data_IF_696816138195
#
_entry.id   IF_696816138195
#
_cell.length_a   1.000
_cell.length_b   1.000
_cell.length_c   1.000
_cell.angle_alpha   90.00
_cell.angle_beta   90.00
_cell.angle_gamma   90.00
#
_symmetry.space_group_name_H-M   'P 1'
#
loop_
_entity.id
_entity.type
_entity.pdbx_description
1 polymer ?
#
# COMPACT_ATOMS: atom_id res chain seq x y z
N UNK A 1 33.18 -2.57 -85.24
CA UNK A 1 31.28 -2.27 -85.34
C UNK A 1 31.06 -2.55 -84.14
N UNK A 2 30.69 -1.65 -83.47
CA UNK A 2 29.82 -2.06 -81.87
C UNK A 2 28.60 -2.17 -82.86
N UNK A 3 27.90 -3.57 -82.56
CA UNK A 3 26.24 -3.80 -82.89
C UNK A 3 25.50 -2.86 -81.89
N UNK A 4 24.69 -2.52 -82.37
CA UNK A 4 23.37 -1.48 -81.41
C UNK A 4 22.68 -2.94 -80.62
N UNK A 5 21.99 -2.50 -79.53
CA UNK A 5 21.46 -3.97 -78.75
C UNK A 5 20.40 -3.98 -79.21
N UNK A 6 19.53 -5.06 -79.35
CA UNK A 6 18.29 -5.40 -79.63
C UNK A 6 17.30 -3.83 -78.44
N UNK A 7 15.96 -3.44 -78.96
CA UNK A 7 15.12 -3.30 -77.89
C UNK A 7 14.84 -4.01 -77.04
N UNK A 8 15.05 -3.48 -75.73
CA UNK A 8 15.06 -4.36 -74.37
C UNK A 8 16.52 -5.09 -73.57
N UNK A 9 17.45 -4.53 -74.57
CA UNK A 9 18.39 -4.99 -74.19
C UNK A 9 19.63 -3.75 -74.09
N UNK A 10 20.99 -3.92 -73.30
CA UNK A 10 21.81 -3.19 -72.41
C UNK A 10 23.05 -3.60 -72.16
N UNK A 11 24.04 -3.09 -72.67
CA UNK A 11 25.51 -3.38 -71.87
C UNK A 11 26.65 -4.11 -73.21
N UNK A 12 27.35 -4.71 -73.11
CA UNK A 12 28.59 -5.40 -73.21
C UNK A 12 27.67 -6.35 -73.94
N UNK A 13 27.97 -6.81 -75.39
CA UNK A 13 26.91 -7.63 -75.64
C UNK A 13 25.44 -8.20 -75.58
N UNK A 14 25.08 -6.53 -74.95
CA UNK A 14 23.50 -6.62 -74.71
C UNK A 14 23.04 -8.04 -74.00
N UNK A 15 24.06 -8.10 -72.98
CA UNK A 15 23.86 -9.42 -72.35
C UNK A 15 22.66 -9.20 -71.37
N UNK A 16 22.62 -7.66 -70.49
CA UNK A 16 21.49 -7.40 -69.64
C UNK A 16 20.13 -7.02 -70.20
N UNK A 17 19.17 -7.10 -69.75
CA UNK A 17 17.42 -6.76 -70.07
C UNK A 17 17.07 -5.45 -69.59
N UNK A 18 16.46 -4.73 -69.83
CA UNK A 18 15.48 -3.05 -69.36
C UNK A 18 15.14 -4.01 -68.03
N UNK A 19 14.19 -2.92 -67.12
CA UNK A 19 13.79 -3.37 -66.16
C UNK A 19 12.42 -2.11 -66.85
N UNK A 20 11.43 -1.99 -65.98
CA UNK A 20 10.22 -1.96 -65.42
C UNK A 20 9.89 -0.25 -65.91
N UNK A 21 10.48 0.11 -66.87
CA UNK A 21 10.35 1.62 -67.55
C UNK A 21 8.78 2.06 -67.71
N UNK A 22 8.51 3.66 -67.20
CA UNK A 22 7.62 4.31 -67.18
C UNK A 22 6.72 3.77 -68.95
N UNK A 23 5.66 4.11 -69.57
CA UNK A 23 4.97 4.04 -70.70
C UNK A 23 5.31 2.98 -71.75
N UNK A 24 5.74 1.59 -71.42
CA UNK A 24 6.88 0.22 -71.67
C UNK A 24 7.86 1.22 -73.14
N UNK A 25 8.65 2.21 -72.79
CA UNK A 25 9.82 2.60 -73.19
C UNK A 25 11.17 2.14 -73.17
N UNK A 26 11.47 2.13 -73.73
CA UNK A 26 12.83 1.38 -73.76
C UNK A 26 14.06 1.24 -73.32
N UNK A 27 14.78 1.14 -72.59
CA UNK A 27 15.92 1.50 -71.70
C UNK A 27 17.19 1.96 -72.64
N UNK A 28 18.02 3.36 -72.13
CA UNK A 28 19.23 3.29 -72.84
C UNK A 28 20.01 1.49 -73.40
N UNK A 29 21.03 1.78 -74.03
CA UNK A 29 21.49 0.55 -74.71
C UNK A 29 22.83 0.52 -74.20
N UNK A 30 23.63 1.75 -73.57
CA UNK A 30 24.76 1.31 -72.28
C UNK A 30 24.53 1.22 -71.49
N UNK A 31 23.41 2.06 -70.51
CA UNK A 31 23.51 2.15 -68.97
C UNK A 31 22.26 1.41 -68.68
N UNK A 32 21.31 0.86 -69.39
CA UNK A 32 20.20 0.09 -68.73
C UNK A 32 19.49 1.66 -68.16
N UNK A 33 19.33 2.70 -68.19
CA UNK A 33 18.32 3.51 -67.46
C UNK A 33 17.25 3.90 -68.18
N UNK A 34 16.40 3.92 -67.60
CA UNK A 34 14.84 4.58 -68.20
C UNK A 34 15.13 5.83 -68.59
N UNK A 35 14.46 6.58 -69.38
CA UNK A 35 13.84 7.76 -70.41
C UNK A 35 13.72 8.64 -68.88
N UNK A 36 14.14 9.46 -68.98
CA UNK A 36 13.76 10.80 -67.75
C UNK A 36 13.33 10.23 -66.21
N UNK A 37 14.13 9.02 -65.79
CA UNK A 37 14.28 8.25 -64.72
C UNK A 37 13.01 7.86 -64.09
N UNK A 38 12.07 7.28 -64.87
CA UNK A 38 10.91 7.16 -64.54
C UNK A 38 10.75 5.71 -64.72
N UNK A 39 10.06 4.83 -63.37
CA UNK A 39 9.77 3.50 -63.24
C UNK A 39 8.08 3.58 -63.03
N UNK A 40 8.02 2.11 -63.94
CA UNK A 40 6.18 1.68 -62.98
C UNK A 40 5.92 1.74 -61.97
N UNK A 41 5.03 2.23 -61.54
CA UNK A 41 4.60 2.30 -59.84
C UNK A 41 5.06 0.92 -59.71
N UNK A 42 5.47 0.79 -58.23
CA UNK A 42 6.34 -0.29 -57.53
C UNK A 42 7.34 -0.64 -57.66
N UNK A 43 7.90 -0.03 -58.63
CA UNK A 43 9.56 -0.25 -58.97
C UNK A 43 10.22 1.12 -58.77
N UNK A 44 11.66 0.83 -58.55
CA UNK A 44 12.75 2.11 -57.78
C UNK A 44 14.05 1.61 -58.69
N UNK A 45 15.27 2.67 -58.31
CA UNK A 45 16.21 2.80 -59.19
C UNK A 45 16.72 3.04 -60.12
N UNK A 46 17.75 3.22 -60.79
CA UNK A 46 18.12 4.11 -62.18
C UNK A 46 17.88 3.10 -63.46
N UNK A 47 17.38 1.70 -63.24
CA UNK A 47 17.15 0.76 -64.29
C UNK A 47 15.60 0.28 -63.81
N UNK A 48 15.07 1.16 -62.96
CA UNK A 48 13.61 0.31 -62.45
C UNK A 48 13.41 -1.36 -62.32
N UNK A 49 14.73 -2.25 -61.79
CA UNK A 49 14.91 -3.06 -61.67
C UNK A 49 14.61 -3.73 -59.94
N UNK A 50 14.77 -2.83 -59.28
CA UNK A 50 14.47 -3.02 -57.74
C UNK A 50 12.91 -3.02 -57.51
N UNK A 51 12.27 -3.56 -57.13
CA UNK A 51 10.60 -3.91 -56.63
C UNK A 51 10.59 -2.89 -55.31
N UNK A 52 9.37 -1.71 -55.02
CA UNK A 52 9.62 -1.24 -53.89
C UNK A 52 8.41 -2.28 -52.77
N UNK A 53 9.29 -3.09 -52.23
CA UNK A 53 8.79 -4.01 -50.77
C UNK A 53 7.96 -3.02 -49.90
N UNK A 54 7.11 -3.27 -49.94
CA UNK A 54 5.82 -2.51 -49.06
C UNK A 54 6.47 -3.08 -47.91
N UNK A 55 6.83 -2.02 -47.00
CA UNK A 55 7.49 -2.35 -45.69
C UNK A 55 6.00 -3.79 -45.46
N UNK A 56 6.38 -4.94 -44.72
CA UNK A 56 5.14 -5.92 -43.81
C UNK A 56 5.47 -5.09 -42.87
N UNK A 57 3.94 -4.72 -42.47
CA UNK A 57 3.59 -3.78 -40.93
C UNK A 57 4.18 -4.91 -40.39
N UNK A 58 5.30 -4.25 -39.72
CA UNK A 58 6.46 -5.45 -38.28
C UNK A 58 4.76 -5.19 -37.47
N UNK A 59 4.46 -6.29 -37.34
CA UNK A 59 3.50 -6.54 -35.79
C UNK A 59 3.97 -6.92 -34.62
N UNK A 60 5.67 -7.00 -34.85
CA UNK A 60 6.33 -6.92 -33.47
C UNK A 60 6.32 -5.86 -31.87
N UNK A 61 5.98 -4.88 -32.63
CA UNK A 61 5.75 -3.24 -32.15
C UNK A 61 4.79 -3.42 -31.00
N UNK A 62 3.86 -3.88 -31.79
CA UNK A 62 2.67 -4.27 -31.31
C UNK A 62 2.02 -4.97 -30.19
N UNK A 63 3.37 -6.10 -30.64
CA UNK A 63 3.43 -7.39 -29.85
C UNK A 63 4.10 -7.03 -28.52
N UNK A 64 5.15 -6.57 -28.26
CA UNK A 64 5.76 -6.09 -27.06
C UNK A 64 4.54 -4.68 -26.68
N UNK A 65 4.18 -3.78 -26.92
CA UNK A 65 3.62 -2.93 -26.73
C UNK A 65 2.47 -3.34 -25.92
N UNK A 66 1.57 -4.20 -26.66
CA UNK A 66 0.50 -4.90 -25.59
C UNK A 66 1.14 -5.67 -24.70
N UNK A 67 2.12 -6.42 -24.82
CA UNK A 67 3.12 -7.00 -23.82
C UNK A 67 3.38 -6.59 -22.32
N UNK A 68 4.23 -5.14 -22.86
CA UNK A 68 4.46 -4.40 -21.58
C UNK A 68 3.07 -3.57 -20.73
N UNK A 69 2.20 -3.24 -21.70
CA UNK A 69 1.16 -2.73 -20.90
C UNK A 69 0.33 -3.80 -20.20
N UNK A 70 -0.08 -4.61 -20.67
CA UNK A 70 -0.31 -5.69 -20.09
C UNK A 70 0.59 -6.17 -18.54
N UNK A 71 1.67 -5.86 -18.50
CA UNK A 71 2.22 -6.85 -17.43
C UNK A 71 2.08 -5.47 -16.75
N UNK A 72 2.49 -4.35 -16.64
CA UNK A 72 2.13 -3.35 -16.28
C UNK A 72 0.88 -3.50 -15.04
N UNK A 73 -0.46 -3.24 -15.65
CA UNK A 73 -1.97 -3.54 -15.50
C UNK A 73 -1.31 -4.66 -14.33
N UNK A 74 -1.41 -5.51 -14.36
CA UNK A 74 -1.34 -7.03 -13.93
C UNK A 74 -0.52 -6.62 -12.76
N UNK A 75 0.68 -6.04 -12.45
CA UNK A 75 1.49 -5.69 -11.24
C UNK A 75 1.22 -4.51 -10.54
N UNK A 76 0.61 -3.66 -11.26
CA UNK A 76 -0.09 -2.58 -10.53
C UNK A 76 -1.42 -2.95 -9.74
N UNK A 77 -2.24 -3.90 -10.58
CA UNK A 77 -3.95 -4.28 -10.05
C UNK A 77 -3.77 -5.00 -8.84
N UNK A 78 -2.19 -6.32 -8.66
CA UNK A 78 -1.76 -7.34 -7.99
C UNK A 78 -1.88 -6.45 -6.70
N UNK A 79 -0.64 -5.07 -6.90
CA UNK A 79 -0.50 -4.60 -5.57
C UNK A 79 -1.07 -3.64 -4.70
N UNK A 80 -2.14 -3.22 -6.24
CA UNK A 80 -3.20 -2.14 -5.77
C UNK A 80 -4.39 -3.71 -4.52
N UNK A 81 -4.60 -4.47 -5.15
CA UNK A 81 -5.55 -5.32 -4.46
C UNK A 81 -4.55 -6.22 -3.41
N UNK A 82 -3.16 -6.32 -3.56
CA UNK A 82 -2.42 -6.51 -1.81
C UNK A 82 -2.26 -4.86 -0.99
N UNK A 83 -2.29 -4.24 -1.49
CA UNK A 83 -2.58 -2.97 -0.94
C UNK A 83 -3.73 -2.93 -0.37
N UNK A 84 -4.75 -3.07 -0.83
CA UNK A 84 -6.17 -2.75 -0.53
C UNK A 84 -6.71 -4.31 0.40
N UNK A 85 -6.07 -5.05 0.33
CA UNK A 85 -5.74 -6.51 1.12
C UNK A 85 -5.13 -6.08 1.93
N UNK A 86 -4.68 -5.76 2.71
CA UNK A 86 -3.61 -5.25 3.63
C UNK A 86 -4.40 -3.97 4.49
N UNK A 87 -5.40 -3.42 3.99
CA UNK A 87 -6.02 -2.48 4.30
C UNK A 87 -7.50 -2.76 4.76
N UNK A 88 -7.92 -3.98 3.65
CA UNK A 88 -9.10 -4.36 3.93
C UNK A 88 -9.57 -5.36 5.07
N UNK A 89 -8.51 -5.94 5.59
CA UNK A 89 -8.11 -6.64 7.42
C UNK A 89 -8.82 -5.66 8.02
N UNK A 90 -8.83 -3.85 7.75
CA UNK A 90 -8.87 -2.66 8.94
C UNK A 90 -9.99 -2.33 7.99
N UNK A 91 -11.01 -2.77 7.21
CA UNK A 91 -12.59 -1.99 6.85
C UNK A 91 -13.34 -1.68 7.70
N UNK A 92 -13.80 -0.29 8.35
CA UNK A 92 -14.60 0.05 9.01
C UNK A 92 -15.60 -0.77 9.04
N UNK A 93 -16.34 -1.10 9.79
CA UNK A 93 -17.81 -1.28 9.71
C UNK A 93 -18.53 0.06 10.33
N UNK A 94 -18.26 0.59 9.22
CA UNK A 94 -19.14 2.02 9.31
C UNK A 94 -20.63 1.71 9.63
N UNK A 95 -21.40 1.38 10.79
CA UNK A 95 -22.66 1.54 11.43
C UNK A 95 -22.62 3.23 12.34
N UNK A 96 -23.14 4.12 11.64
CA UNK A 96 -23.18 5.57 11.62
C UNK A 96 -23.78 6.28 10.17
N UNK A 97 -24.89 6.86 11.21
CA UNK A 97 -26.38 7.72 9.95
C UNK A 97 -25.51 8.44 8.64
N UNK A 98 -26.15 8.18 7.96
CA UNK A 98 -26.34 9.19 6.89
C UNK A 98 -26.12 10.51 6.52
N UNK A 99 -24.82 10.85 6.97
CA UNK A 99 -24.24 12.57 6.70
C UNK A 99 -24.90 12.44 4.94
N UNK A 100 -25.24 14.04 5.37
CA UNK A 100 -25.66 14.62 3.80
C UNK A 100 -24.34 15.72 3.42
N UNK A 101 -24.59 15.72 1.96
CA UNK A 101 -23.19 16.15 1.27
C UNK A 101 -23.21 17.78 1.18
N UNK A 102 -24.26 18.40 1.72
CA UNK A 102 -24.94 19.53 1.76
C UNK A 102 -24.01 21.15 2.35
N UNK A 103 -24.04 20.40 3.84
CA UNK A 103 -23.34 21.38 4.97
C UNK A 103 -21.75 21.68 4.63
N UNK A 104 -20.72 20.90 3.73
CA UNK A 104 -19.20 21.39 3.20
C UNK A 104 -19.58 22.98 3.02
N UNK A 105 -20.56 23.00 2.50
CA UNK A 105 -20.32 24.27 1.53
C UNK A 105 -20.39 25.96 2.30
N UNK A 106 -20.51 25.21 3.95
CA UNK A 106 -20.74 26.65 4.79
C UNK A 106 -19.12 26.41 5.57
N UNK A 107 -18.70 25.73 5.16
CA UNK A 107 -17.27 25.52 6.68
C UNK A 107 -15.65 26.31 5.72
N UNK A 108 -15.85 26.75 5.02
CA UNK A 108 -14.82 27.58 4.63
C UNK A 108 -14.71 29.31 5.45
N UNK A 109 -15.94 29.52 5.48
CA UNK A 109 -16.22 30.84 6.22
C UNK A 109 -16.28 30.69 8.25
N UNK A 110 -16.09 29.50 8.45
CA UNK A 110 -15.78 29.27 9.75
C UNK A 110 -14.74 29.04 10.50
N UNK A 111 -13.64 29.70 10.06
CA UNK A 111 -12.25 29.68 10.61
C UNK A 111 -11.39 30.44 11.26
N UNK A 112 -12.51 31.84 11.73
CA UNK A 112 -12.34 33.08 12.34
C UNK A 112 -13.53 32.84 13.75
N UNK A 113 -13.97 32.29 14.14
CA UNK A 113 -15.09 32.23 15.41
C UNK A 113 -13.86 31.34 16.11
N UNK A 114 -13.61 32.48 17.34
CA UNK A 114 -12.77 32.10 18.33
C UNK A 114 -13.73 31.60 19.21
N UNK A 115 -14.39 29.93 19.21
CA UNK A 115 -14.99 29.11 19.99
C UNK A 115 -14.15 28.22 20.83
N UNK A 116 -13.97 28.14 22.57
CA UNK A 116 -13.34 27.41 22.92
C UNK A 116 -13.38 25.89 23.43
N UNK A 117 -14.90 25.52 22.26
CA UNK A 117 -15.61 24.22 22.17
C UNK A 117 -15.10 23.73 21.34
N UNK A 118 -14.00 23.71 20.39
CA UNK A 118 -13.85 22.78 18.94
C UNK A 118 -12.91 22.30 19.38
N UNK A 119 -11.48 22.54 19.99
CA UNK A 119 -10.26 22.15 19.91
C UNK A 119 -10.56 20.98 20.88
N UNK A 120 -10.92 20.54 21.78
CA UNK A 120 -10.67 19.30 22.33
C UNK A 120 -11.62 18.58 21.99
N UNK A 121 -12.29 18.41 20.97
CA UNK A 121 -13.02 17.36 20.05
C UNK A 121 -12.29 16.97 18.67
N UNK A 122 -11.54 17.61 18.60
CA UNK A 122 -10.93 17.77 17.29
C UNK A 122 -9.48 17.08 17.60
N UNK A 123 -8.70 17.69 18.76
CA UNK A 123 -7.44 16.53 19.57
C UNK A 123 -7.82 15.35 19.62
N UNK A 124 -9.56 15.19 19.80
CA UNK A 124 -9.53 13.57 20.61
C UNK A 124 -9.67 13.02 19.70
N UNK A 125 -10.61 13.46 18.40
CA UNK A 125 -10.21 12.66 16.79
C UNK A 125 -9.27 12.85 16.27
N UNK A 126 -8.30 13.55 16.32
CA UNK A 126 -7.37 13.06 15.36
C UNK A 126 -6.12 11.77 16.34
N UNK A 127 -6.48 12.18 17.93
CA UNK A 127 -5.82 10.69 18.25
C UNK A 127 -6.29 9.59 18.56
N UNK A 128 -7.82 9.78 18.04
CA UNK A 128 -8.46 8.33 17.98
C UNK A 128 -7.67 7.81 16.42
N UNK A 129 -8.14 8.82 14.91
CA UNK A 129 -7.30 8.34 13.95
C UNK A 129 -6.02 7.48 14.15
N UNK A 130 -5.20 8.52 15.02
CA UNK A 130 -3.97 7.97 15.17
C UNK A 130 -4.00 6.77 15.88
N UNK A 131 -4.38 6.21 17.17
CA UNK A 131 -4.64 5.26 18.03
C UNK A 131 -5.48 4.08 17.01
N UNK A 132 -6.69 4.52 16.22
CA UNK A 132 -6.90 3.03 15.41
C UNK A 132 -5.73 2.61 13.75
N UNK A 133 -5.42 3.51 13.99
CA UNK A 133 -4.40 3.18 12.93
C UNK A 133 -2.86 2.10 13.23
N UNK A 134 -2.31 2.64 14.68
CA UNK A 134 -1.36 1.64 15.63
C UNK A 134 -1.65 0.28 16.30
N UNK A 135 -2.52 0.73 17.12
CA UNK A 135 -3.34 -0.57 17.82
C UNK A 135 -4.12 -1.81 17.25
N UNK A 136 -4.76 -1.52 15.99
CA UNK A 136 -5.76 -2.19 15.09
C UNK A 136 -5.42 -3.17 15.57
N UNK A 137 -4.42 -4.27 15.42
CA UNK A 137 -4.18 -5.75 15.88
C UNK A 137 -4.07 -5.88 16.85
N UNK A 138 -4.04 -5.15 17.84
CA UNK A 138 -3.94 -4.92 19.49
C UNK A 138 -5.22 -4.77 20.27
N UNK A 139 -6.56 -4.58 19.52
CA UNK A 139 -7.51 -3.89 20.21
C UNK A 139 -8.39 -4.78 20.58
N UNK A 140 -8.75 -4.98 22.07
CA UNK A 140 -10.07 -5.95 21.85
C UNK A 140 -10.92 -5.39 22.74
N UNK A 141 -11.77 -6.03 22.69
CA UNK A 141 -13.24 -6.27 23.01
C UNK A 141 -13.49 -5.64 24.61
N UNK A 142 -14.01 -5.04 24.66
CA UNK A 142 -13.96 -4.47 26.56
C UNK A 142 -15.08 -5.57 27.02
N UNK A 143 -16.24 -6.04 26.39
CA UNK A 143 -16.95 -6.92 27.13
C UNK A 143 -16.21 -8.01 27.56
N UNK A 144 -15.09 -8.40 26.85
CA UNK A 144 -14.50 -9.64 27.30
C UNK A 144 -14.03 -9.90 28.62
N UNK A 145 -13.93 -8.58 28.87
CA UNK A 145 -12.60 -8.13 30.31
C UNK A 145 -13.69 -7.92 31.34
N UNK A 146 -13.60 -8.71 32.20
CA UNK A 146 -14.00 -8.73 33.66
C UNK A 146 -13.16 -8.55 34.62
N UNK A 147 -13.28 -7.07 35.02
CA UNK A 147 -11.92 -6.23 35.88
C UNK A 147 -12.81 -6.32 37.38
N UNK A 148 -12.11 -6.82 38.21
CA UNK A 148 -12.16 -6.49 39.59
C UNK A 148 -11.96 -5.21 40.00
N UNK A 149 -13.51 -5.19 40.58
CA UNK A 149 -12.97 -3.94 41.74
C UNK A 149 -12.39 -3.15 42.40
N UNK A 150 -11.62 -4.27 43.42
CA UNK A 150 -10.08 -3.82 43.88
C UNK A 150 -9.13 -3.87 42.97
N UNK A 151 -8.45 -2.37 42.81
CA UNK A 151 -6.85 -1.83 42.20
C UNK A 151 -5.93 -2.90 42.93
N UNK A 152 -4.82 -3.04 42.73
CA UNK A 152 -4.01 -4.16 42.90
C UNK A 152 -2.79 -3.33 42.66
N UNK A 153 -2.78 -2.17 42.49
CA UNK A 153 -1.43 -1.57 42.24
C UNK A 153 -1.82 0.02 42.08
N UNK A 154 -1.41 1.19 42.51
CA UNK A 154 -1.73 2.20 42.21
C UNK A 154 -0.69 3.20 41.91
N UNK A 155 0.05 3.66 41.50
CA UNK A 155 1.12 4.55 41.10
C UNK A 155 0.55 5.97 40.35
N UNK A 156 2.20 6.81 40.10
CA UNK A 156 1.86 7.94 39.19
C UNK A 156 1.43 7.89 37.92
N UNK A 157 1.35 6.54 37.34
CA UNK A 157 1.09 5.74 35.91
C UNK A 157 -0.68 5.16 36.00
N UNK A 158 -1.71 5.49 36.81
CA UNK A 158 -2.86 5.51 37.18
C UNK A 158 -2.77 3.92 38.19
N UNK A 159 -3.77 3.35 37.96
CA UNK A 159 -4.37 1.87 38.50
C UNK A 159 -4.36 0.74 37.88
N UNK A 160 -3.76 -0.22 39.02
CA UNK A 160 -3.92 -1.50 37.93
C UNK A 160 -5.05 -2.75 38.62
N UNK A 161 -5.34 -3.09 37.81
CA UNK A 161 -6.25 -3.87 38.29
C UNK A 161 -6.24 -5.64 37.70
N UNK A 162 -6.66 -6.43 38.72
CA UNK A 162 -7.17 -7.95 38.27
C UNK A 162 -7.93 -8.22 37.82
N UNK A 163 -8.23 -8.93 36.13
CA UNK A 163 -8.65 -9.08 35.57
C UNK A 163 -9.41 -10.87 34.93
N UNK A 164 -10.33 -10.86 34.59
CA UNK A 164 -10.63 -12.27 34.16
C UNK A 164 -11.00 -12.23 32.53
N UNK A 165 -10.29 -13.07 31.79
CA UNK A 165 -10.89 -12.90 30.30
C UNK A 165 -11.57 -14.20 30.36
N UNK A 166 -13.10 -13.96 29.58
CA UNK A 166 -14.24 -14.84 29.22
C UNK A 166 -14.10 -15.40 27.78
N UNK A 167 -13.00 -14.90 27.58
CA UNK A 167 -13.02 -15.50 25.98
C UNK A 167 -11.44 -15.44 25.96
N UNK A 168 -11.08 -16.73 24.86
CA UNK A 168 -9.47 -16.69 24.36
C UNK A 168 -9.07 -14.95 23.30
N UNK A 169 -7.99 -14.41 24.03
CA UNK A 169 -8.02 -13.58 23.25
C UNK A 169 -6.84 -14.04 22.04
N UNK A 170 -7.34 -13.37 20.87
CA UNK A 170 -6.96 -14.03 19.48
C UNK A 170 -5.51 -13.87 19.20
N UNK A 171 -4.60 -13.14 20.25
CA UNK A 171 -3.03 -13.13 20.05
C UNK A 171 -2.66 -14.06 21.36
N UNK A 172 -3.37 -14.64 22.10
CA UNK A 172 -2.96 -15.56 22.73
C UNK A 172 -3.64 -16.65 23.49
N UNK A 173 -2.72 -18.37 22.87
CA UNK A 173 -3.35 -19.15 23.46
C UNK A 173 -2.60 -19.51 24.76
N UNK A 174 -3.29 -18.72 25.77
CA UNK A 174 -3.17 -18.60 27.68
C UNK A 174 -3.75 -19.86 28.17
N UNK A 175 -3.22 -20.41 29.14
CA UNK A 175 -3.53 -21.30 30.05
C UNK A 175 -4.65 -20.96 31.00
N UNK A 176 -4.60 -19.92 31.14
CA UNK A 176 -4.86 -19.03 32.79
C UNK A 176 -5.77 -17.84 32.35
N UNK A 177 -6.97 -17.82 31.96
CA UNK A 177 -7.99 -16.44 32.12
C UNK A 177 -7.70 -15.28 32.58
N UNK A 178 -6.40 -14.36 33.36
CA UNK A 178 -6.16 -14.43 34.39
C UNK A 178 -5.05 -13.19 33.40
N UNK A 179 -5.92 -11.92 33.78
CA UNK A 179 -5.04 -10.88 33.17
C UNK A 179 -4.73 -9.33 34.44
N UNK A 180 -3.46 -8.81 34.09
CA UNK A 180 -3.55 -7.01 34.58
C UNK A 180 -4.17 -6.12 33.73
N UNK A 181 -5.08 -4.93 34.39
CA UNK A 181 -5.70 -4.08 33.81
C UNK A 181 -5.06 -2.82 34.56
N UNK A 182 -4.03 -1.70 32.92
CA UNK A 182 -3.74 -0.70 33.72
C UNK A 182 -5.11 0.10 33.17
N UNK A 183 -4.62 1.24 33.84
CA UNK A 183 -5.80 2.48 33.10
C UNK A 183 -5.83 3.71 34.14
N UNK A 184 -5.46 4.74 33.62
CA UNK A 184 -5.62 6.22 34.24
C UNK A 184 -7.05 6.65 34.92
N UNK A 185 -6.41 7.37 35.84
CA UNK A 185 -7.31 7.77 36.89
C UNK A 185 -8.43 8.90 36.39
N UNK A 186 -9.87 8.68 36.90
CA UNK A 186 -10.77 9.09 36.32
C UNK A 186 -10.63 10.94 35.92
N UNK A 187 -9.71 11.39 36.75
CA UNK A 187 -9.30 12.97 36.16
C UNK A 187 -7.90 12.91 35.78
N UNK A 188 -7.52 12.34 34.87
CA UNK A 188 -6.31 12.20 34.22
C UNK A 188 -6.20 13.52 33.32
N UNK A 189 -5.33 14.05 32.77
CA UNK A 189 -4.85 14.99 32.24
C UNK A 189 -4.78 14.78 30.90
N UNK A 190 -5.05 15.51 29.69
CA UNK A 190 -4.81 15.31 28.45
C UNK A 190 -3.19 14.72 27.98
N UNK A 191 -2.26 15.08 28.74
CA UNK A 191 -0.58 14.94 28.51
C UNK A 191 -0.74 13.67 29.11
N UNK A 192 -1.26 13.01 30.44
CA UNK A 192 -1.39 12.15 30.93
C UNK A 192 -1.43 10.89 30.11
N UNK A 193 -3.09 11.23 28.94
CA UNK A 193 -3.56 10.21 28.27
C UNK A 193 -2.83 10.33 27.30
N UNK A 194 -1.83 11.28 26.56
CA UNK A 194 -0.57 11.00 25.62
C UNK A 194 -0.10 9.90 26.30
N UNK A 195 1.12 10.00 27.56
CA UNK A 195 2.22 9.22 27.79
C UNK A 195 1.41 7.88 27.96
N UNK A 196 0.66 7.98 27.93
CA UNK A 196 -0.20 6.21 28.90
C UNK A 196 -0.03 5.88 27.32
N UNK A 197 -0.73 6.40 26.06
CA UNK A 197 -0.92 5.44 24.77
C UNK A 197 0.31 5.96 24.19
N UNK A 198 1.79 6.19 24.73
CA UNK A 198 2.54 6.09 24.02
C UNK A 198 3.29 5.12 24.93
N UNK A 199 3.32 4.82 26.16
CA UNK A 199 3.28 3.47 26.35
C UNK A 199 2.85 2.77 26.16
N UNK A 200 1.91 2.48 25.81
CA UNK A 200 1.43 1.30 25.09
C UNK A 200 1.84 1.08 23.92
N UNK A 201 2.14 1.96 23.17
CA UNK A 201 3.18 2.26 21.68
C UNK A 201 4.45 1.61 22.16
N UNK A 202 5.23 1.58 23.19
CA UNK A 202 6.29 1.12 23.48
C UNK A 202 6.38 -0.25 23.37
N UNK A 203 5.16 -0.77 24.52
CA UNK A 203 4.84 -2.05 24.75
C UNK A 203 4.41 -2.94 23.01
N UNK A 204 4.17 -2.38 22.60
CA UNK A 204 4.16 -3.01 21.40
C UNK A 204 5.07 -3.34 20.17
N UNK A 205 5.75 -2.17 20.47
CA UNK A 205 7.18 -2.28 19.59
C UNK A 205 8.17 -3.29 20.55
N UNK A 206 7.88 -3.19 21.40
CA UNK A 206 9.12 -4.24 22.28
C UNK A 206 8.38 -5.66 22.04
N UNK A 207 7.32 -5.94 21.91
CA UNK A 207 6.89 -7.74 21.42
C UNK A 207 6.95 -8.35 22.32
N UNK A 208 6.93 -9.99 22.41
CA UNK A 208 7.04 -10.72 23.42
C UNK A 208 8.64 -11.41 23.19
N UNK A 209 8.78 -11.05 25.06
CA UNK A 209 10.22 -11.41 25.72
C UNK A 209 10.31 -12.62 26.71
N UNK A 210 10.41 -13.78 27.33
CA UNK A 210 10.50 -14.20 28.11
C UNK A 210 10.38 -13.42 29.62
N UNK A 211 11.22 -12.54 29.49
CA UNK A 211 12.04 -11.58 31.34
C UNK A 211 11.51 -10.21 30.59
N UNK A 212 10.17 -10.33 29.90
CA UNK A 212 10.04 -8.35 29.82
C UNK A 212 8.04 -9.01 29.77
N UNK A 213 7.22 -8.46 30.55
CA UNK A 213 5.80 -8.40 30.55
C UNK A 213 5.55 -7.89 29.71
N UNK A 214 4.50 -8.96 29.34
CA UNK A 214 3.74 -9.41 27.90
C UNK A 214 2.23 -8.23 27.68
N UNK A 215 2.67 -7.76 26.56
CA UNK A 215 1.51 -7.05 26.22
C UNK A 215 0.12 -8.12 25.54
N UNK A 216 -0.79 -8.07 26.08
CA UNK A 216 -2.03 -8.97 25.34
C UNK A 216 -2.83 -8.20 24.43
N UNK A 217 -2.65 -6.83 24.84
CA UNK A 217 -3.39 -6.09 23.91
C UNK A 217 -3.97 -4.60 24.69
N UNK A 218 -5.33 -3.60 23.82
CA UNK A 218 -5.59 -2.76 24.05
C UNK A 218 -6.93 -2.02 24.39
N UNK A 219 -7.64 -1.30 25.12
CA UNK A 219 -8.77 -0.98 24.70
C UNK A 219 -8.92 0.26 24.62
N UNK A 220 -8.41 1.11 23.11
CA UNK A 220 -8.38 2.69 23.09
C UNK A 220 -9.46 3.31 22.55
N UNK A 221 -10.39 3.12 22.08
CA UNK A 221 -10.94 3.15 21.01
C UNK A 221 -12.30 3.92 22.03
N UNK A 222 -12.89 3.46 23.76
CA UNK A 222 -13.52 3.86 24.20
C UNK A 222 -13.21 4.48 25.48
N UNK A 223 -13.02 5.00 26.57
CA UNK A 223 -12.67 5.53 27.47
C UNK A 223 -13.76 4.91 28.71
N UNK A 224 -12.86 4.21 29.58
CA UNK A 224 -11.54 4.70 30.33
C UNK A 224 -10.32 3.71 28.86
N UNK A 225 -9.15 4.17 28.83
CA UNK A 225 -8.85 3.58 27.98
C UNK A 225 -7.89 2.40 29.17
N UNK A 226 -7.61 1.16 28.41
CA UNK A 226 -7.02 0.34 29.05
C UNK A 226 -5.51 -0.52 28.43
N UNK A 227 -5.11 -0.76 29.07
CA UNK A 227 -3.32 -1.22 28.92
C UNK A 227 -3.83 -3.36 29.23
N UNK A 228 -3.87 -3.81 28.34
CA UNK A 228 -3.99 -5.27 29.35
C UNK A 228 -2.54 -6.06 28.92
N UNK A 229 -2.41 -6.53 29.87
CA UNK A 229 -0.91 -7.42 30.13
C UNK A 229 -0.93 -8.64 31.29
N UNK A 230 0.31 -9.45 31.36
CA UNK A 230 0.57 -10.10 32.13
C UNK A 230 0.12 -10.16 33.61
N UNK A 231 -0.49 -10.69 33.83
CA UNK A 231 -0.55 -10.85 35.56
C UNK A 231 0.82 -11.38 36.24
N UNK A 232 0.92 -10.62 37.06
CA UNK A 232 2.64 -10.50 37.98
C UNK A 232 2.12 -11.40 39.47
N UNK A 233 1.87 -12.77 39.42
CA UNK A 233 1.04 -13.32 40.68
C UNK A 233 2.12 -12.62 42.25
N UNK A 234 3.37 -12.74 42.13
CA UNK A 234 4.37 -12.01 43.38
C UNK A 234 4.28 -10.71 43.49
N UNK A 235 3.73 -9.56 42.29
CA UNK A 235 3.92 -8.39 42.44
C UNK A 235 5.62 -7.75 42.03
N UNK A 236 5.53 -6.87 42.57
CA UNK A 236 7.24 -6.14 42.22
C UNK A 236 7.98 -6.98 42.74
N UNK A 237 9.48 -6.84 42.33
CA UNK A 237 10.67 -7.48 42.63
C UNK A 237 11.01 -7.04 43.66
N UNK A 238 10.80 -5.80 44.24
CA UNK A 238 11.17 -5.02 45.97
C UNK A 238 10.54 -5.15 46.42
N UNK A 239 9.08 -5.27 46.93
CA UNK A 239 7.73 -5.79 47.59
C UNK A 239 8.26 -7.46 47.75
N UNK A 240 8.43 -8.50 46.79
CA UNK A 240 8.97 -9.51 46.55
C UNK A 240 10.32 -9.82 47.74
N UNK A 241 11.00 -9.32 47.54
CA UNK A 241 12.23 -9.82 48.52
C UNK A 241 12.00 -8.62 49.93
N UNK A 242 11.34 -7.70 50.05
CA UNK A 242 11.00 -7.29 51.16
C UNK A 242 10.31 -8.54 52.15
N UNK A 243 9.20 -9.44 51.24
CA UNK A 243 8.71 -10.56 52.67
C UNK A 243 9.84 -11.38 52.65
N UNK A 244 10.38 -11.95 51.58
CA UNK A 244 11.28 -12.63 52.18
C UNK A 244 12.61 -12.64 52.75
N UNK A 245 12.50 -11.19 53.14
CA UNK A 245 13.91 -10.94 54.62
C UNK A 245 13.02 -11.34 55.71
N UNK A 246 11.64 -11.66 55.52
CA UNK A 246 10.27 -11.33 57.24
C UNK A 246 10.53 -12.95 57.60
N UNK A 247 10.63 -13.93 56.38
CA UNK A 247 10.56 -15.43 56.71
C UNK A 247 12.03 -15.97 57.24
N UNK A 248 12.71 -14.96 58.39
CA UNK A 248 13.71 -15.28 58.80
C UNK A 248 12.91 -16.41 59.70
N UNK A 249 13.46 -17.67 59.64
CA UNK A 249 13.31 -18.66 60.51
C UNK A 249 14.13 -18.84 61.75
#
# INVERSE_FOLDING_TARGET
MHGECTVGTYGAGCAQSCGHCEDDASCGPHTGTCPDERCKPGWEGETCKHQISSEGENNNAYLIAVGVSGCTLILVGSLLWFYLRTTSKCAPKISGPEFDLSTVRGISDLALTRSPYTVESFITYDHHIRAKSKFCDWEINRAILNIDTKAIGSGAFGKVYKATVTEAIASSKLPKNVVAVKCLKDNATSQQKADFLEEIEHMVEVGSHPNILKLYGCCTMDQPIYMVVEFMQHGDLLGFLRRCKQVRI
#
